data_IF_537794792029
#
_entry.id   IF_537794792029
#
_cell.length_a   1.000
_cell.length_b   1.000
_cell.length_c   1.000
_cell.angle_alpha   90.00
_cell.angle_beta   90.00
_cell.angle_gamma   90.00
#
_symmetry.space_group_name_H-M   'P 1'
#
loop_
_entity.id
_entity.type
_entity.pdbx_description
1 polymer ?
#
# COMPACT_ATOMS: atom_id res chain seq x y z
N UNK A 1 -9.07 -6.33 -10.04
CA UNK A 1 -9.17 -6.29 -8.83
C UNK A 1 -7.76 -5.58 -7.92
N UNK A 2 -7.94 -4.54 -7.04
CA UNK A 2 -7.62 -4.30 -6.20
C UNK A 2 -7.57 -4.82 -5.06
N UNK A 3 -6.46 -4.64 -3.85
CA UNK A 3 -6.11 -5.10 -2.88
C UNK A 3 -5.95 -4.24 -1.62
N UNK A 4 -6.80 -4.05 -0.58
CA UNK A 4 -7.19 -2.92 0.04
C UNK A 4 -6.73 -3.32 1.43
N UNK A 5 -5.85 -2.43 2.33
CA UNK A 5 -5.77 -2.74 3.63
C UNK A 5 -5.56 -0.81 4.07
N UNK A 6 -6.24 -1.18 5.71
CA UNK A 6 -6.50 -0.04 6.33
C UNK A 6 -6.25 -0.40 7.68
N UNK A 7 -5.33 0.99 8.87
CA UNK A 7 -4.96 0.79 9.71
C UNK A 7 -5.26 2.47 10.55
N UNK A 8 -5.22 1.72 11.86
CA UNK A 8 -5.43 3.15 13.01
C UNK A 8 -3.95 3.58 13.14
N UNK A 9 -3.39 4.69 13.25
CA UNK A 9 -1.85 4.60 13.70
C UNK A 9 -1.96 6.62 14.28
N UNK A 10 -1.05 6.80 15.11
CA UNK A 10 -1.02 7.91 15.95
C UNK A 10 0.12 8.37 15.83
N UNK A 11 0.21 9.63 15.61
CA UNK A 11 1.12 10.59 15.83
C UNK A 11 0.65 12.25 16.87
N UNK A 12 1.69 12.48 16.54
CA UNK A 12 1.87 13.90 17.60
C UNK A 12 0.86 15.15 17.57
N UNK A 13 -0.01 15.23 16.47
CA UNK A 13 -1.10 15.26 16.40
C UNK A 13 -2.32 14.90 16.44
N UNK A 14 -2.71 13.22 16.42
CA UNK A 14 -3.97 12.69 16.64
C UNK A 14 -3.81 11.23 16.24
N UNK A 15 -4.58 10.64 16.77
CA UNK A 15 -5.19 9.33 15.37
C UNK A 15 -5.26 9.79 14.20
N UNK A 16 -4.55 9.06 13.04
CA UNK A 16 -4.85 8.82 11.41
C UNK A 16 -5.62 7.63 11.26
N UNK A 17 -5.84 7.48 10.07
CA UNK A 17 -6.20 6.32 9.47
C UNK A 17 -5.13 6.08 8.24
N UNK A 18 -4.67 4.83 8.30
CA UNK A 18 -3.88 4.69 7.00
C UNK A 18 -5.06 3.70 6.32
N UNK A 19 -4.25 3.67 4.52
CA UNK A 19 -5.06 3.29 3.92
C UNK A 19 -4.38 2.94 2.65
N UNK A 20 -4.24 1.23 2.20
CA UNK A 20 -3.30 1.45 1.07
C UNK A 20 -4.06 0.57 0.28
N UNK A 21 -3.86 0.60 -1.26
CA UNK A 21 -4.83 0.33 -2.35
C UNK A 21 -3.37 -0.35 -3.08
N UNK A 22 -3.55 -1.88 -3.38
CA UNK A 22 -2.31 -2.54 -4.25
C UNK A 22 -3.65 -2.85 -5.72
N UNK A 23 -2.67 -2.51 -6.44
CA UNK A 23 -3.25 -2.54 -8.32
C UNK A 23 -2.19 -2.60 -9.30
N UNK A 24 -2.62 -3.42 -10.35
CA UNK A 24 -1.70 -3.44 -11.45
C UNK A 24 -0.20 -2.63 -10.96
N UNK A 25 0.01 -3.74 -9.91
CA UNK A 25 1.59 -3.50 -10.11
C UNK A 25 2.27 -2.37 -9.26
N UNK A 26 1.37 -1.48 -8.52
CA UNK A 26 1.48 0.01 -8.00
C UNK A 26 0.97 -0.38 -6.58
N UNK A 27 0.95 0.58 -5.55
CA UNK A 27 0.72 0.54 -4.57
C UNK A 27 0.65 2.47 -4.25
N UNK A 28 -0.95 2.81 -3.66
CA UNK A 28 -0.57 4.10 -3.44
C UNK A 28 -1.49 3.90 -2.03
N UNK A 29 -0.32 5.07 -0.79
CA UNK A 29 -0.60 4.88 0.36
C UNK A 29 -1.70 6.59 0.75
N UNK A 30 -2.37 6.29 1.06
CA UNK A 30 -3.01 7.97 2.01
C UNK A 30 -3.71 7.57 3.59
N UNK A 31 -3.43 8.65 3.59
CA UNK A 31 -3.86 9.07 5.19
C UNK A 31 -5.11 9.79 5.24
N UNK A 32 -5.90 9.91 6.75
CA UNK A 32 -7.17 10.32 6.97
C UNK A 32 -7.12 10.76 8.30
N UNK A 33 -6.92 12.09 8.42
CA UNK A 33 -7.12 12.28 10.25
C UNK A 33 -8.52 12.54 10.63
N UNK A 34 -8.98 12.17 11.07
CA UNK A 34 -10.68 11.81 12.00
C UNK A 34 -11.60 11.28 10.85
N UNK A 35 -12.55 11.28 10.69
CA UNK A 35 -14.10 10.64 10.23
C UNK A 35 -14.54 11.83 9.06
N UNK A 36 -14.12 12.97 9.36
CA UNK A 36 -14.64 14.45 8.33
C UNK A 36 -13.82 14.81 7.48
N UNK A 37 -12.09 14.38 7.73
CA UNK A 37 -11.32 14.48 6.71
C UNK A 37 -11.50 14.36 5.59
N UNK A 38 -10.62 14.97 4.27
CA UNK A 38 -10.20 14.20 3.36
C UNK A 38 -9.02 13.59 3.25
N UNK A 39 -9.01 12.26 2.59
CA UNK A 39 -7.52 11.61 2.48
C UNK A 39 -6.60 12.45 1.51
N UNK A 40 -5.54 11.93 2.10
CA UNK A 40 -4.09 12.79 1.62
C UNK A 40 -3.48 11.79 1.30
N UNK A 41 -2.16 12.12 0.90
CA UNK A 41 -0.95 11.19 0.32
C UNK A 41 -0.48 11.51 1.91
N UNK A 42 -0.27 9.27 1.79
CA UNK A 42 0.59 9.53 2.74
C UNK A 42 2.23 8.37 2.54
N UNK A 43 3.26 9.60 2.90
CA UNK A 43 4.66 8.93 2.06
C UNK A 43 4.66 7.94 3.23
N UNK A 44 4.75 6.47 2.88
CA UNK A 44 5.02 5.57 4.27
C UNK A 44 6.27 5.60 4.74
N UNK A 45 6.28 5.43 5.88
CA UNK A 45 7.03 4.83 6.65
C UNK A 45 7.66 3.47 6.65
N UNK A 46 8.94 3.22 7.54
CA UNK A 46 9.43 1.45 7.47
C UNK A 46 8.31 0.90 8.70
N UNK A 47 7.69 1.22 9.46
CA UNK A 47 6.11 0.92 10.55
C UNK A 47 5.56 0.60 9.36
N UNK A 48 5.03 0.94 8.45
CA UNK A 48 4.17 1.40 7.72
C UNK A 48 4.31 0.62 6.70
N UNK A 49 5.28 0.57 6.01
CA UNK A 49 5.53 -0.58 5.22
C UNK A 49 5.88 -2.49 5.94
N UNK A 50 6.13 -2.49 6.91
CA UNK A 50 6.62 -3.15 7.99
C UNK A 50 4.89 -4.00 7.93
N UNK A 51 4.18 -3.14 8.19
CA UNK A 51 2.71 -3.33 9.06
C UNK A 51 1.54 -3.84 7.86
N UNK A 52 2.06 -3.32 6.62
CA UNK A 52 1.50 -3.73 5.25
C UNK A 52 1.83 -5.05 4.65
N UNK A 53 3.16 -5.10 5.12
CA UNK A 53 3.89 -6.84 4.84
C UNK A 53 2.97 -7.73 5.76
N UNK A 54 2.88 -7.33 7.43
CA UNK A 54 2.41 -8.06 8.53
C UNK A 54 0.58 -8.55 7.71
N UNK A 55 -0.06 -7.64 7.42
CA UNK A 55 -1.25 -7.85 7.19
C UNK A 55 -1.56 -8.37 5.95
N UNK A 56 -0.69 -8.27 5.08
CA UNK A 56 -1.07 -9.26 3.84
C UNK A 56 -0.46 -10.58 3.77
N UNK A 57 0.15 -11.05 4.80
CA UNK A 57 0.85 -12.40 5.18
C UNK A 57 -0.49 -12.52 5.96
N UNK A 58 -1.24 -12.48 6.68
CA UNK A 58 -2.14 -12.65 7.59
C UNK A 58 -3.36 -13.67 6.59
N UNK A 59 -3.59 -12.53 5.41
CA UNK A 59 -4.91 -12.61 4.42
C UNK A 59 -4.06 -14.20 3.39
N UNK A 60 -2.86 -14.42 3.78
CA UNK A 60 -2.39 -16.04 2.71
C UNK A 60 -3.11 -17.03 3.19
N UNK A 61 -2.61 -17.48 4.29
CA UNK A 61 -3.40 -18.75 4.79
C UNK A 61 -5.45 -18.79 4.67
N UNK A 62 -5.74 -17.63 4.79
CA UNK A 62 -6.99 -17.18 4.75
C UNK A 62 -7.87 -17.24 3.48
N UNK A 63 -6.81 -17.26 2.19
CA UNK A 63 -6.92 -17.26 0.51
C UNK A 63 -7.55 -16.46 0.56
N UNK A 64 -7.37 -14.79 1.06
CA UNK A 64 -8.15 -13.30 0.40
C UNK A 64 -6.65 -13.06 -0.66
N UNK A 65 -5.73 -13.52 -0.61
CA UNK A 65 -4.95 -13.02 -1.31
C UNK A 65 -3.95 -14.47 -1.68
N UNK A 66 -3.85 -14.93 -2.91
CA UNK A 66 -2.76 -15.81 -3.38
C UNK A 66 -0.84 -15.34 -3.00
N UNK A 67 -0.04 -16.53 -2.95
CA UNK A 67 1.33 -16.10 -2.54
C UNK A 67 1.68 -15.06 -3.84
N UNK A 68 1.76 -15.24 -4.71
CA UNK A 68 1.99 -14.33 -5.92
C UNK A 68 1.59 -13.43 -5.70
N UNK A 69 0.60 -13.03 -5.17
CA UNK A 69 0.54 -11.58 -4.61
C UNK A 69 0.89 -10.77 -2.86
N UNK A 70 1.26 -11.55 -2.62
CA UNK A 70 1.72 -11.04 -1.34
C UNK A 70 3.10 -10.80 -1.51
N UNK A 71 3.82 -11.74 -2.31
CA UNK A 71 5.34 -11.36 -2.97
C UNK A 71 5.35 -10.20 -3.47
N UNK A 72 4.05 -9.92 -4.50
CA UNK A 72 4.39 -9.01 -5.10
C UNK A 72 4.19 -7.78 -3.79
N UNK A 73 3.24 -7.19 -3.27
CA UNK A 73 2.94 -6.66 -2.25
C UNK A 73 4.23 -6.40 -1.32
N UNK A 74 4.76 -7.37 -1.12
CA UNK A 74 6.20 -7.50 -0.46
C UNK A 74 7.27 -6.81 -1.37
N UNK A 75 7.42 -6.94 -2.22
CA UNK A 75 8.34 -5.90 -3.36
C UNK A 75 7.66 -4.72 -3.30
N UNK A 76 7.09 -4.74 -3.91
CA UNK A 76 6.54 -3.01 -3.61
C UNK A 76 6.58 -2.03 -2.17
N UNK A 77 6.24 -3.05 -1.61
CA UNK A 77 6.51 -2.29 0.22
C UNK A 77 8.09 -1.93 0.36
N UNK A 78 9.33 -2.45 -0.09
CA UNK A 78 10.57 -2.73 -0.38
C UNK A 78 10.93 -1.39 -1.04
N UNK A 79 10.28 -0.96 -2.34
CA UNK A 79 10.32 0.46 -3.51
C UNK A 79 10.49 1.62 -2.31
N UNK A 80 11.70 2.07 -2.38
CA UNK A 80 11.81 3.72 -1.78
C UNK A 80 11.04 4.58 -2.29
N UNK A 81 10.65 4.56 -3.54
CA UNK A 81 10.20 5.22 -4.41
C UNK A 81 8.37 5.14 -3.59
N UNK A 82 8.15 6.56 -3.31
CA UNK A 82 6.11 6.46 -3.72
C UNK A 82 5.80 6.30 -4.61
N UNK A 83 5.73 4.58 -5.09
CA UNK A 83 5.10 4.42 -6.61
C UNK A 83 4.69 5.35 -6.97
N UNK A 84 4.96 5.92 -7.96
CA UNK A 84 4.57 7.24 -8.97
C UNK A 84 2.78 7.12 -8.62
N UNK A 85 2.43 8.48 -8.19
CA UNK A 85 1.49 8.63 -8.33
C UNK A 85 1.09 8.70 -9.39
N UNK A 86 0.27 8.44 -10.45
CA UNK A 86 -0.22 8.21 -11.39
C UNK A 86 0.77 7.18 -12.26
N UNK A 87 0.04 6.18 -12.59
CA UNK A 87 -0.62 5.98 -14.08
C UNK A 87 0.90 5.68 -15.13
N UNK A 88 1.43 4.93 -15.08
CA UNK A 88 2.44 4.26 -16.18
C UNK A 88 3.39 2.76 -15.64
N UNK A 89 2.47 1.78 -16.72
CA UNK A 89 2.44 0.46 -16.51
C UNK A 89 4.37 0.56 -16.67
N UNK A 90 5.15 -0.23 -15.93
CA UNK A 90 6.36 -0.69 -16.23
C UNK A 90 5.97 -2.03 -17.18
N UNK A 91 5.51 -1.56 -18.54
CA UNK A 91 5.83 -2.22 -20.00
C UNK A 91 6.99 -1.96 -20.31
N UNK A 92 7.98 -2.57 -20.25
CA UNK A 92 9.37 -2.47 -20.88
C UNK A 92 8.54 -2.68 -22.14
N UNK A 93 9.04 -1.77 -23.01
CA UNK A 93 8.82 -1.15 -24.48
C UNK A 93 9.56 -2.59 -25.05
N UNK A 94 9.36 -3.59 -26.10
CA UNK A 94 10.63 -3.88 -26.68
C UNK A 94 10.95 -2.67 -27.63
N UNK A 95 12.21 -2.47 -27.68
CA UNK A 95 12.84 -1.40 -28.69
C UNK A 95 12.83 -2.26 -30.29
N UNK A 96 12.12 -1.40 -31.09
CA UNK A 96 11.83 -1.49 -32.78
C UNK A 96 13.16 -1.01 -33.11
#
# INVERSE_FOLDING_TARGET
MSIEFGWWNKDETGKYQVFVSVHGGNIEWKRKQGHHASWEAHPPSDDDRARLVSEAERRVPRRLITQKQFDEIKRLSSEQEPGRIAGRRHRSSPEL
#
